data_IF_896373782596
#
_entry.id   IF_896373782596
#
_cell.length_a   1.000
_cell.length_b   1.000
_cell.length_c   1.000
_cell.angle_alpha   90.00
_cell.angle_beta   90.00
_cell.angle_gamma   90.00
#
_symmetry.space_group_name_H-M   'P 1'
#
loop_
_entity.id
_entity.type
_entity.pdbx_description
1 polymer ?
#
# COMPACT_ATOMS: atom_id res chain seq x y z
N UNK A 1 1.76 7.42 15.74
CA UNK A 1 1.25 7.61 14.48
C UNK A 1 1.52 8.73 13.68
N UNK A 2 1.57 9.12 12.65
CA UNK A 2 1.97 10.19 11.55
C UNK A 2 0.89 9.43 10.21
N UNK A 3 0.08 10.83 10.34
CA UNK A 3 -0.99 10.78 9.11
C UNK A 3 -0.41 11.07 7.71
N UNK A 4 -0.51 10.80 6.69
CA UNK A 4 -0.37 11.07 5.75
C UNK A 4 -1.10 11.29 4.91
N UNK A 5 -2.17 12.28 4.30
CA UNK A 5 -2.70 12.39 3.42
C UNK A 5 -2.92 12.56 2.19
N UNK A 6 -2.88 11.95 1.50
CA UNK A 6 -2.68 12.02 -0.24
C UNK A 6 -3.74 12.01 -1.45
N UNK A 7 -4.11 13.19 -1.42
CA UNK A 7 -4.96 13.79 -2.72
C UNK A 7 -4.56 13.29 -4.69
N UNK A 8 -4.94 12.50 -4.76
CA UNK A 8 -5.01 11.70 -5.94
C UNK A 8 -5.98 12.52 -6.91
N UNK A 9 -4.77 13.39 -7.95
CA UNK A 9 -5.45 13.93 -9.06
C UNK A 9 -7.13 14.69 -8.21
N UNK A 10 -6.68 15.70 -7.55
CA UNK A 10 -8.22 16.34 -7.16
C UNK A 10 -8.41 17.21 -8.08
N UNK A 11 -9.62 17.36 -8.45
CA UNK A 11 -9.80 18.59 -9.49
C UNK A 11 -10.47 19.38 -9.71
N UNK A 12 -11.37 19.55 -8.09
CA UNK A 12 -11.64 21.21 -7.63
C UNK A 12 -10.97 21.54 -6.72
N UNK A 13 -9.98 22.69 -6.61
CA UNK A 13 -9.44 23.32 -6.08
C UNK A 13 -10.29 23.59 -4.05
N UNK A 14 -11.51 24.04 -4.68
CA UNK A 14 -12.04 24.48 -3.25
C UNK A 14 -12.06 22.98 -2.24
N UNK A 15 -12.36 22.31 -3.19
CA UNK A 15 -12.08 20.68 -2.25
C UNK A 15 -10.65 20.29 -1.68
N UNK A 16 -9.60 20.89 -2.12
CA UNK A 16 -8.49 20.81 -1.77
C UNK A 16 -8.04 21.81 -0.16
N UNK A 17 -8.37 22.78 -0.63
CA UNK A 17 -8.90 23.99 0.33
C UNK A 17 -9.81 23.46 1.76
N UNK A 18 -10.83 22.98 1.28
CA UNK A 18 -11.80 21.90 2.24
C UNK A 18 -11.15 21.06 3.28
N UNK A 19 -10.33 20.26 2.43
CA UNK A 19 -9.75 19.07 3.12
C UNK A 19 -8.33 19.37 4.00
N UNK A 20 -7.54 20.77 3.44
CA UNK A 20 -6.71 21.58 4.59
C UNK A 20 -7.34 21.77 5.47
N UNK A 21 -8.42 22.36 5.21
CA UNK A 21 -9.42 22.84 6.39
C UNK A 21 -9.47 22.01 7.78
N UNK A 22 -10.46 20.92 7.31
CA UNK A 22 -10.63 19.70 7.92
C UNK A 22 -9.45 19.09 8.49
N UNK A 23 -8.01 18.78 7.99
CA UNK A 23 -6.72 18.63 8.43
C UNK A 23 -6.29 19.16 9.56
N UNK A 24 -6.62 20.55 9.33
CA UNK A 24 -5.95 20.88 10.46
C UNK A 24 -7.14 20.88 11.86
N UNK A 25 -8.20 20.95 11.71
CA UNK A 25 -9.37 21.18 12.58
C UNK A 25 -9.28 19.48 13.28
N UNK A 26 -8.63 18.38 12.95
CA UNK A 26 -8.20 17.43 13.48
C UNK A 26 -6.94 17.18 13.76
N UNK A 27 -6.16 18.25 13.89
CA UNK A 27 -4.48 18.10 14.08
C UNK A 27 -3.33 17.33 13.27
N UNK A 28 -4.37 17.07 11.77
CA UNK A 28 -3.61 16.65 10.61
C UNK A 28 -2.28 17.88 9.89
N UNK A 29 -1.48 17.36 9.54
CA UNK A 29 -0.74 18.30 9.09
C UNK A 29 0.21 17.98 7.44
N UNK A 30 0.49 16.79 7.06
CA UNK A 30 1.40 16.37 6.50
C UNK A 30 0.45 15.66 4.96
N UNK A 31 -0.04 16.66 4.17
CA UNK A 31 -0.81 16.91 3.01
C UNK A 31 0.10 16.53 1.73
N UNK A 32 -0.09 15.63 0.98
CA UNK A 32 0.25 15.32 -0.11
C UNK A 32 -0.16 15.40 -1.36
N UNK A 33 0.20 15.82 -2.82
CA UNK A 33 -0.77 15.78 -3.66
C UNK A 33 0.13 14.90 -5.17
N UNK A 34 -1.05 14.43 -5.38
CA UNK A 34 -0.49 13.57 -7.14
C UNK A 34 -0.99 14.36 -8.34
N UNK A 35 -0.47 14.99 -8.78
CA UNK A 35 -1.17 15.75 -10.33
C UNK A 35 -2.39 16.55 -10.08
N UNK A 36 -2.20 17.22 -9.03
CA UNK A 36 -3.36 18.53 -8.46
C UNK A 36 -3.68 19.33 -9.83
N UNK A 37 -5.22 19.61 -9.69
CA UNK A 37 -5.47 20.66 -10.22
C UNK A 37 -4.76 22.39 -9.54
N UNK A 38 -4.44 22.82 -10.22
CA UNK A 38 -4.05 24.32 -10.04
C UNK A 38 -5.15 24.58 -8.74
N UNK A 39 -4.13 25.36 -7.47
CA UNK A 39 -4.81 25.82 -6.49
C UNK A 39 -5.03 27.73 -6.25
N UNK A 40 -6.03 28.27 -6.70
CA UNK A 40 -5.57 29.79 -6.85
C UNK A 40 -6.41 30.47 -5.37
N UNK A 41 -6.98 31.72 -5.86
CA UNK A 41 -7.62 32.24 -4.78
C UNK A 41 -9.05 31.68 -4.08
N UNK A 42 -9.42 30.66 -5.10
CA UNK A 42 -10.93 30.32 -4.34
C UNK A 42 -10.28 29.02 -3.37
N UNK A 43 -9.52 27.89 -3.88
CA UNK A 43 -8.83 27.21 -2.56
C UNK A 43 -8.10 27.28 -1.73
N UNK A 44 -7.18 28.70 -1.87
CA UNK A 44 -7.00 29.47 -0.79
C UNK A 44 -8.38 29.82 0.62
N UNK A 45 -8.94 30.78 -0.07
CA UNK A 45 -10.09 30.77 0.77
C UNK A 45 -11.09 29.47 1.34
N UNK A 46 -11.13 28.71 0.87
CA UNK A 46 -11.86 27.65 1.41
C UNK A 46 -10.88 27.14 2.14
N UNK A 47 -9.65 27.03 2.32
CA UNK A 47 -8.85 26.76 3.54
C UNK A 47 -8.56 27.49 4.53
N UNK A 48 -9.63 28.75 4.30
CA UNK A 48 -9.31 29.37 5.33
C UNK A 48 -8.32 29.63 6.16
N UNK A 49 -8.46 29.51 7.57
CA UNK A 49 -7.03 29.88 8.53
C UNK A 49 -6.09 28.24 8.44
N UNK A 50 -6.41 27.35 7.59
CA UNK A 50 -5.33 26.18 7.50
C UNK A 50 -4.56 26.63 6.16
N UNK A 51 -4.44 27.87 5.29
CA UNK A 51 -3.27 28.09 3.96
C UNK A 51 -2.24 27.50 4.44
N UNK A 52 -1.39 27.39 5.71
CA UNK A 52 -0.34 26.68 5.77
C UNK A 52 -0.08 25.45 5.76
N UNK A 53 -1.10 24.75 6.00
CA UNK A 53 -1.26 23.20 5.47
C UNK A 53 -0.96 23.08 3.69
N UNK A 54 -1.67 24.09 3.47
CA UNK A 54 -1.07 24.19 1.67
C UNK A 54 -0.05 24.53 1.48
N UNK A 55 0.68 25.51 1.92
CA UNK A 55 1.58 26.13 1.71
C UNK A 55 2.67 25.24 2.01
N UNK A 56 2.31 24.14 3.07
CA UNK A 56 3.49 23.08 3.22
C UNK A 56 3.74 21.79 2.42
N UNK A 57 2.24 22.29 1.99
CA UNK A 57 2.00 20.75 0.89
C UNK A 57 2.97 20.20 0.05
N UNK A 58 3.25 19.01 -0.46
CA UNK A 58 3.91 18.87 -1.37
C UNK A 58 3.34 17.96 -2.46
N UNK A 59 3.93 18.64 -3.81
CA UNK A 59 3.16 17.66 -4.87
C UNK A 59 3.90 16.72 -5.50
N UNK A 60 3.82 15.71 -6.22
CA UNK A 60 4.39 14.75 -7.31
C UNK A 60 3.53 14.16 -8.14
N UNK A 61 4.37 13.70 -8.93
CA UNK A 61 3.74 13.20 -10.43
C UNK A 61 3.45 12.09 -10.72
N UNK A 62 3.96 11.07 -9.42
CA UNK A 62 3.68 9.31 -9.14
C UNK A 62 3.31 9.27 -7.92
N UNK A 63 2.13 8.71 -8.09
CA UNK A 63 1.49 7.74 -6.70
C UNK A 63 2.75 6.93 -6.05
N UNK A 64 3.75 6.34 -6.33
CA UNK A 64 4.76 5.64 -5.86
C UNK A 64 5.36 6.79 -5.05
N UNK A 65 6.03 7.72 -5.43
CA UNK A 65 6.45 8.48 -4.60
C UNK A 65 5.88 9.33 -3.33
N UNK A 66 4.53 9.36 -4.01
CA UNK A 66 3.54 10.26 -2.91
C UNK A 66 3.67 9.68 -1.72
N UNK A 67 3.50 8.02 -2.03
CA UNK A 67 3.54 7.51 -0.93
C UNK A 67 4.86 6.35 -0.31
N UNK A 68 6.14 7.04 -1.00
CA UNK A 68 6.93 6.35 0.24
C UNK A 68 7.51 6.56 1.02
N UNK A 69 8.00 5.42 1.91
CA UNK A 69 8.16 5.69 3.60
C UNK A 69 6.94 5.44 4.30
N UNK A 70 6.21 5.42 3.88
CA UNK A 70 4.98 4.86 4.80
C UNK A 70 4.70 3.88 4.84
N UNK A 71 4.11 3.33 6.43
CA UNK A 71 4.29 1.81 6.48
C UNK A 71 3.12 0.99 6.23
N UNK A 72 1.79 2.00 6.28
CA UNK A 72 1.09 1.64 5.61
C UNK A 72 0.10 2.22 4.86
N UNK A 73 -0.72 1.83 3.48
CA UNK A 73 -1.59 2.33 2.64
C UNK A 73 -2.82 2.42 2.57
N UNK A 74 -3.72 3.11 2.80
CA UNK A 74 -4.84 3.07 2.93
C UNK A 74 -5.46 3.54 1.90
N UNK A 75 -6.62 3.06 0.90
CA UNK A 75 -7.25 3.72 0.12
C UNK A 75 -8.88 4.03 0.05
N UNK A 76 -8.84 4.67 -0.08
CA UNK A 76 -11.01 5.27 0.06
C UNK A 76 -11.55 4.67 -1.25
N UNK A 77 -12.76 4.71 -0.44
CA UNK A 77 -13.48 4.14 -1.77
C UNK A 77 -14.98 4.24 -1.43
N UNK A 78 -15.49 5.13 -2.69
CA UNK A 78 -17.06 5.38 -2.13
C UNK A 78 -18.27 4.05 -2.61
N UNK A 79 -17.28 2.99 -3.26
CA UNK A 79 -17.78 1.62 -3.16
C UNK A 79 -18.31 0.83 -2.37
N UNK A 80 -19.01 0.16 -1.78
CA UNK A 80 -19.40 -0.67 -1.27
C UNK A 80 -18.91 -1.79 -1.87
N UNK A 81 -17.75 -1.88 -1.43
CA UNK A 81 -17.09 -3.57 -2.30
C UNK A 81 -18.03 -5.03 -1.26
N UNK A 82 -19.30 -4.65 -2.40
CA UNK A 82 -19.77 -5.82 -1.98
C UNK A 82 -19.29 -7.17 -2.16
N UNK A 83 -18.71 -7.76 -1.16
CA UNK A 83 -17.75 -8.69 -1.41
C UNK A 83 -17.87 -9.79 -1.74
N UNK A 84 -19.09 -9.82 -2.52
CA UNK A 84 -19.06 -11.26 -3.75
C UNK A 84 -18.99 -10.91 -5.38
N UNK A 85 -18.87 -9.49 -5.40
CA UNK A 85 -18.82 -9.07 -7.12
C UNK A 85 -17.80 -8.58 -7.65
N UNK A 86 -16.59 -7.81 -6.36
CA UNK A 86 -15.09 -7.90 -6.35
C UNK A 86 -14.52 -8.89 -6.16
N UNK A 87 -14.62 -10.23 -5.89
CA UNK A 87 -14.39 -11.38 -5.44
C UNK A 87 -14.09 -12.01 -6.58
N UNK A 88 -14.83 -12.32 -7.41
CA UNK A 88 -14.93 -12.56 -8.57
C UNK A 88 -13.87 -11.82 -10.15
N UNK A 89 -13.78 -10.64 -9.95
CA UNK A 89 -12.84 -10.18 -10.74
C UNK A 89 -11.87 -10.09 -10.64
N UNK A 90 -11.09 -10.28 -8.84
CA UNK A 90 -8.93 -10.07 -8.47
C UNK A 90 -9.28 -11.35 -7.88
N UNK A 91 -10.26 -12.21 -7.41
CA UNK A 91 -9.98 -13.82 -6.81
C UNK A 91 -9.54 -13.13 -5.34
N UNK A 92 -9.37 -11.75 -4.79
CA UNK A 92 -8.04 -11.28 -3.37
C UNK A 92 -9.40 -10.62 -2.42
N UNK A 93 -9.16 -10.75 -1.14
CA UNK A 93 -9.78 -10.59 -0.33
C UNK A 93 -9.51 -9.32 0.21
N UNK A 94 -10.11 -7.93 -0.56
CA UNK A 94 -9.00 -7.00 -0.06
C UNK A 94 -10.27 -6.21 1.36
N UNK A 95 -9.46 -6.34 2.67
CA UNK A 95 -10.82 -5.79 3.89
C UNK A 95 -11.22 -4.33 3.22
N UNK A 96 -12.39 -3.85 3.49
CA UNK A 96 -12.81 -2.72 3.20
C UNK A 96 -13.17 -2.80 4.73
N UNK A 97 -12.43 -1.66 5.64
CA UNK A 97 -12.78 -1.09 6.63
C UNK A 97 -14.28 -0.29 7.05
N UNK A 98 -14.63 -0.06 7.98
CA UNK A 98 -15.21 1.70 8.27
C UNK A 98 -14.23 2.10 8.78
N UNK A 99 -14.56 3.46 9.27
CA UNK A 99 -13.63 4.17 9.61
C UNK A 99 -13.03 4.14 11.01
N UNK A 100 -14.03 3.81 11.98
CA UNK A 100 -14.22 3.17 13.52
C UNK A 100 -13.07 2.11 13.09
N UNK A 101 -13.54 0.82 12.84
CA UNK A 101 -12.53 -0.12 12.60
C UNK A 101 -10.96 0.07 12.07
N UNK A 102 -11.09 0.80 11.11
CA UNK A 102 -9.30 1.68 10.44
C UNK A 102 -8.71 2.27 12.06
N UNK A 103 -9.12 3.52 12.30
CA UNK A 103 -9.31 3.54 13.96
C UNK A 103 -8.69 2.86 14.86
N UNK A 104 -9.52 1.82 14.98
CA UNK A 104 -9.29 0.94 16.40
C UNK A 104 -7.67 -0.26 15.55
N UNK A 105 -7.57 -0.61 14.24
CA UNK A 105 -6.26 -0.94 13.91
C UNK A 105 -5.22 -0.21 13.87
N UNK A 106 -5.46 1.28 14.07
CA UNK A 106 -4.43 2.18 13.47
C UNK A 106 -3.59 2.40 15.54
N UNK A 107 -4.41 1.85 16.42
CA UNK A 107 -3.91 2.11 17.84
C UNK A 107 -3.22 1.57 18.18
N UNK A 108 -1.94 2.43 18.66
CA UNK A 108 -0.55 1.53 19.47
C UNK A 108 0.44 1.40 17.87
N UNK A 109 -0.24 1.48 16.77
CA UNK A 109 1.02 2.13 15.21
C UNK A 109 1.79 2.93 15.50
N UNK A 110 3.21 2.42 15.35
CA UNK A 110 4.44 3.64 15.45
C UNK A 110 4.35 3.72 13.67
N UNK A 111 5.04 4.85 13.02
CA UNK A 111 5.22 4.81 11.74
C UNK A 111 4.03 5.98 10.98
N UNK A 112 4.27 5.84 9.38
CA UNK A 112 3.59 6.98 8.57
C UNK A 112 2.52 5.99 7.77
N UNK A 113 1.34 6.35 8.01
CA UNK A 113 -0.02 5.63 7.37
C UNK A 113 -0.46 6.70 6.31
N UNK A 114 -0.14 6.63 4.66
CA UNK A 114 -0.72 6.70 3.78
C UNK A 114 -2.58 6.69 3.68
N UNK A 115 -2.95 7.85 3.65
CA UNK A 115 -4.49 7.63 3.45
C UNK A 115 -4.68 8.48 2.30
N UNK A 116 -5.42 7.72 1.19
CA UNK A 116 -5.04 7.94 -0.26
C UNK A 116 -6.86 8.61 -0.13
N UNK A 117 -7.13 9.42 -0.84
CA UNK A 117 -8.27 9.94 -1.17
C UNK A 117 -8.32 10.30 -2.83
N UNK A 118 -8.95 9.75 -3.45
CA UNK A 118 -9.18 9.90 -4.60
C UNK A 118 -9.92 10.58 -5.36
N UNK A 119 -10.31 11.31 -6.74
CA UNK A 119 -11.09 12.20 -7.54
C UNK A 119 -12.09 12.26 -7.65
N UNK A 120 -12.70 13.67 -7.61
CA UNK A 120 -14.18 13.68 -7.24
C UNK A 120 -15.19 12.79 -8.07
N UNK A 121 -14.93 12.89 -9.57
CA UNK A 121 -15.59 11.59 -10.20
C UNK A 121 -15.85 10.29 -10.76
N UNK A 122 -14.33 9.46 -10.09
CA UNK A 122 -14.06 8.28 -10.32
C UNK A 122 -13.38 7.67 -9.44
N UNK A 123 -12.88 8.31 -8.46
CA UNK A 123 -12.49 7.98 -7.05
C UNK A 123 -10.58 7.85 -7.30
N UNK A 124 -10.45 6.57 -6.65
CA UNK A 124 -9.27 5.60 -7.09
C UNK A 124 -9.32 5.24 -8.35
N UNK A 125 -8.38 4.80 -9.13
CA UNK A 125 -8.41 3.92 -10.11
C UNK A 125 -7.90 2.45 -9.65
N UNK A 126 -8.28 1.44 -10.66
CA UNK A 126 -7.47 -0.30 -10.38
C UNK A 126 -6.29 -0.08 -9.92
N UNK A 127 -5.25 0.40 -10.46
CA UNK A 127 -3.96 0.74 -10.52
C UNK A 127 -3.62 1.47 -8.81
N UNK A 128 -4.40 2.50 -8.67
CA UNK A 128 -4.17 3.10 -7.31
C UNK A 128 -4.68 2.02 -6.51
N UNK A 129 -5.72 1.32 -6.08
CA UNK A 129 -6.17 0.55 -5.11
C UNK A 129 -5.46 -0.86 -5.36
N UNK A 130 -4.48 -1.11 -6.37
CA UNK A 130 -3.70 -2.46 -6.26
C UNK A 130 -2.49 -1.79 -5.83
N UNK A 131 -2.00 -0.07 -4.96
CA UNK A 131 -0.92 -0.05 -4.28
C UNK A 131 -1.52 -0.33 -3.10
N UNK A 132 -2.85 -0.14 -2.60
CA UNK A 132 -3.24 -0.03 -1.12
C UNK A 132 -2.74 -1.31 -0.61
N UNK A 133 -2.55 -1.18 0.84
CA UNK A 133 -2.44 -2.58 1.23
C UNK A 133 -3.91 -2.79 2.16
N UNK A 134 -4.91 -1.77 2.70
CA UNK A 134 -6.19 -1.84 3.22
C UNK A 134 -6.98 -0.92 2.04
N UNK A 135 -8.20 -1.21 2.34
CA UNK A 135 -9.24 -0.22 1.77
C UNK A 135 -10.34 0.59 2.80
N UNK A 136 -10.89 1.66 3.03
CA UNK A 136 -12.06 2.07 3.38
C UNK A 136 -13.16 2.54 2.75
N UNK A 137 -14.15 2.35 3.84
CA UNK A 137 -15.41 2.88 3.01
C UNK A 137 -16.31 3.20 4.21
N UNK A 138 -17.16 4.64 4.16
CA UNK A 138 -17.83 5.26 4.82
C UNK A 138 -18.64 4.58 4.79
N UNK A 139 -20.04 4.06 5.69
CA UNK A 139 -21.13 3.96 5.55
C UNK A 139 -21.85 4.81 5.36
N UNK A 140 -22.33 4.79 4.02
CA UNK A 140 -23.52 5.89 3.65
C UNK A 140 -24.86 4.83 3.13
N UNK A 141 -25.83 5.83 2.68
CA UNK A 141 -26.94 5.99 2.53
C UNK A 141 -27.05 4.92 0.87
N UNK A 142 -27.68 3.29 0.74
CA UNK A 142 -27.67 3.17 -0.15
C UNK A 142 -28.39 3.67 -1.76
N UNK A 143 -29.17 4.86 -1.15
CA UNK A 143 -29.94 5.61 -2.66
C UNK A 143 -28.57 6.77 -2.71
N UNK A 144 -27.99 7.32 -2.06
CA UNK A 144 -26.45 8.11 -2.14
C UNK A 144 -25.55 7.33 -1.39
N UNK A 145 -24.51 6.67 -2.53
CA UNK A 145 -22.88 6.10 -1.67
C UNK A 145 -21.82 6.83 -1.81
N UNK A 146 -22.11 8.07 -2.57
CA UNK A 146 -20.51 8.67 -3.15
C UNK A 146 -20.87 10.08 -2.06
N UNK A 147 -20.19 10.39 -0.97
CA UNK A 147 -19.95 11.30 -0.75
C UNK A 147 -18.49 12.48 -1.16
N UNK A 148 -19.06 13.93 -1.18
CA UNK A 148 -17.85 14.94 -1.52
C UNK A 148 -16.59 14.63 -0.99
N UNK A 149 -15.37 14.79 -1.74
CA UNK A 149 -14.09 14.69 -1.43
C UNK A 149 -13.86 15.20 0.11
N UNK A 150 -14.31 16.59 0.52
CA UNK A 150 -13.86 17.16 1.57
C UNK A 150 -15.10 16.46 2.49
N UNK A 151 -15.56 16.25 2.49
CA UNK A 151 -16.41 15.74 3.42
C UNK A 151 -16.36 14.44 3.88
N UNK A 152 -16.35 13.77 3.14
CA UNK A 152 -15.39 11.80 3.34
C UNK A 152 -14.17 12.26 4.43
N UNK A 153 -13.27 13.10 3.97
CA UNK A 153 -12.06 13.29 4.41
C UNK A 153 -12.35 14.02 6.14
N UNK A 154 -13.47 14.54 6.14
CA UNK A 154 -13.53 15.17 7.40
C UNK A 154 -13.86 14.22 8.25
N UNK A 155 -14.96 12.99 7.85
CA UNK A 155 -15.67 11.74 8.70
C UNK A 155 -14.38 10.89 8.80
N UNK A 156 -13.25 10.58 8.21
CA UNK A 156 -11.97 10.45 8.49
C UNK A 156 -11.34 10.63 8.93
N UNK A 157 -10.81 11.94 9.38
CA UNK A 157 -9.95 12.61 10.32
C UNK A 157 -10.59 12.59 11.62
N UNK A 158 -12.22 12.85 11.84
CA UNK A 158 -12.64 12.87 12.63
C UNK A 158 -12.60 11.63 13.31
N UNK A 159 -12.76 10.39 12.52
CA UNK A 159 -12.49 8.47 13.47
C UNK A 159 -10.93 8.80 13.55
N UNK A 160 -10.12 9.02 12.79
CA UNK A 160 -8.90 8.81 13.16
C UNK A 160 -7.85 9.75 14.15
N UNK A 161 -8.75 10.89 14.66
CA UNK A 161 -8.17 11.80 15.62
C UNK A 161 -8.75 10.94 17.00
N UNK A 162 -9.43 10.22 17.14
CA UNK A 162 -10.48 9.99 18.05
C UNK A 162 -9.04 9.04 19.30
N UNK A 163 -8.33 9.79 19.79
CA UNK A 163 -7.50 8.78 20.84
C UNK A 163 -8.37 8.08 21.95
N UNK A 164 -7.53 6.72 21.87
CA UNK A 164 -8.26 6.25 22.78
C UNK A 164 -7.35 5.85 24.04
N UNK A 165 -7.99 5.54 24.95
CA UNK A 165 -6.27 5.92 25.68
C UNK A 165 -5.80 4.31 26.08
N UNK A 166 -4.79 4.17 25.13
CA UNK A 166 -3.96 2.18 25.58
C UNK A 166 -2.63 2.28 25.47
N UNK A 167 -2.56 1.71 26.84
CA UNK A 167 -1.42 1.13 27.46
C UNK A 167 -0.89 0.13 26.64
N UNK A 168 0.13 0.64 25.64
CA UNK A 168 0.53 -0.64 24.52
C UNK A 168 1.60 -0.17 24.41
N UNK A 169 2.60 -0.75 24.30
CA UNK A 169 4.41 -0.53 23.96
C UNK A 169 4.23 -0.09 22.19
N UNK A 170 5.01 0.44 22.25
CA UNK A 170 5.20 1.12 20.29
C UNK A 170 5.97 0.26 19.67
N UNK A 171 5.57 -0.57 18.47
CA UNK A 171 5.69 -1.37 17.66
C UNK A 171 6.28 -0.75 16.50
N UNK A 172 7.74 -1.17 16.63
CA UNK A 172 8.19 -0.62 15.03
C UNK A 172 7.29 -1.11 13.76
N UNK A 173 6.70 -0.67 12.87
CA UNK A 173 6.39 -1.16 11.92
C UNK A 173 7.52 -1.24 10.60
N UNK A 174 7.65 -1.83 10.06
CA UNK A 174 8.18 -2.32 8.69
C UNK A 174 8.10 -0.94 7.65
N UNK A 175 8.68 -0.80 7.12
CA UNK A 175 8.70 0.74 6.31
C UNK A 175 8.49 0.13 4.83
N UNK A 176 7.75 1.14 4.17
CA UNK A 176 7.30 0.81 3.04
C UNK A 176 8.32 -0.32 1.86
N UNK A 177 9.38 0.55 1.78
CA UNK A 177 10.81 0.38 1.42
C UNK A 177 11.10 -1.38 1.77
N UNK A 178 11.11 -1.76 3.02
CA UNK A 178 11.29 -3.25 3.28
C UNK A 178 10.39 -4.32 2.88
N UNK A 179 8.83 -3.60 2.73
CA UNK A 179 7.75 -4.28 2.13
C UNK A 179 7.95 -4.75 0.42
N UNK A 180 8.26 -3.33 -0.50
CA UNK A 180 8.71 -3.84 -1.60
C UNK A 180 9.50 -4.34 -2.02
N UNK A 181 10.95 -4.56 -1.22
CA UNK A 181 12.09 -4.98 -1.36
C UNK A 181 11.97 -6.76 -1.17
N UNK A 182 10.49 -7.12 -0.13
CA UNK A 182 10.03 -8.43 0.46
C UNK A 182 9.35 -9.23 -1.06
N UNK A 183 8.39 -7.73 -1.35
CA UNK A 183 7.49 -8.04 -2.19
C UNK A 183 8.51 -8.64 -3.95
N UNK A 184 9.58 -8.05 -4.36
CA UNK A 184 10.75 -8.08 -5.44
C UNK A 184 11.76 -8.86 -4.71
N UNK A 185 11.93 -9.27 -3.49
CA UNK A 185 12.66 -10.61 -4.01
C UNK A 185 11.78 -12.44 -3.94
N UNK A 186 10.56 -11.92 -3.50
CA UNK A 186 9.21 -13.01 -3.62
C UNK A 186 8.84 -13.25 -5.00
N UNK A 187 8.77 -11.95 -5.83
CA UNK A 187 8.46 -12.06 -7.14
C UNK A 187 10.11 -12.88 -8.16
N UNK A 188 11.17 -12.26 -7.65
CA UNK A 188 12.51 -13.28 -8.28
C UNK A 188 12.47 -14.79 -7.76
N UNK A 189 12.08 -15.11 -6.21
CA UNK A 189 11.90 -16.57 -6.23
C UNK A 189 11.09 -17.32 -6.97
N UNK A 190 10.04 -16.67 -7.02
CA UNK A 190 8.68 -17.17 -7.84
C UNK A 190 9.27 -17.76 -9.57
N UNK A 191 10.41 -16.91 -9.84
CA UNK A 191 10.74 -17.17 -11.56
C UNK A 191 11.38 -18.40 -11.02
N UNK A 192 12.62 -18.11 -10.01
CA UNK A 192 13.53 -19.62 -9.89
C UNK A 192 13.21 -20.92 -9.60
N UNK A 193 11.75 -21.06 -9.09
CA UNK A 193 11.07 -22.35 -8.68
C UNK A 193 10.16 -22.51 -9.97
N UNK A 194 10.02 -21.77 -11.30
CA UNK A 194 9.30 -22.20 -11.98
C UNK A 194 7.96 -21.87 -11.54
N UNK A 195 7.58 -21.36 -10.94
CA UNK A 195 6.23 -20.78 -10.65
C UNK A 195 5.38 -20.23 -12.03
N UNK A 196 3.69 -20.56 -12.22
CA UNK A 196 3.31 -20.29 -13.29
C UNK A 196 3.52 -18.71 -14.08
N UNK A 197 3.53 -18.41 -14.72
CA UNK A 197 3.68 -17.26 -15.28
C UNK A 197 2.95 -16.24 -14.99
N UNK A 198 1.86 -16.56 -15.68
CA UNK A 198 0.88 -16.21 -15.38
C UNK A 198 -0.53 -16.02 -14.10
N UNK A 199 0.60 -16.58 -12.59
CA UNK A 199 0.03 -16.87 -11.79
C UNK A 199 0.65 -15.73 -10.69
N UNK A 200 2.39 -15.14 -11.56
CA UNK A 200 2.55 -14.36 -10.59
C UNK A 200 2.55 -12.88 -9.79
N UNK A 201 2.00 -12.45 -10.88
CA UNK A 201 1.68 -10.99 -10.10
C UNK A 201 0.33 -10.81 -9.31
N UNK A 202 -0.79 -12.30 -9.71
CA UNK A 202 -1.59 -12.38 -9.14
C UNK A 202 -1.24 -12.53 -7.56
N UNK A 203 -0.16 -13.52 -7.27
CA UNK A 203 0.16 -14.35 -5.88
C UNK A 203 1.41 -13.06 -5.67
N UNK A 204 1.65 -12.00 -5.85
CA UNK A 204 2.55 -10.95 -5.39
C UNK A 204 1.33 -9.85 -4.80
N UNK A 205 0.49 -9.42 -5.72
CA UNK A 205 -0.53 -8.60 -5.18
C UNK A 205 -1.11 -9.12 -4.11
N UNK A 206 -1.84 -10.81 -4.49
CA UNK A 206 -2.11 -11.47 -2.86
C UNK A 206 -1.29 -11.57 -1.50
N UNK A 207 0.37 -11.90 -1.92
CA UNK A 207 0.76 -11.54 -0.69
C UNK A 207 0.90 -10.20 0.04
N UNK A 208 1.42 -9.36 -0.79
CA UNK A 208 1.25 -7.53 -0.92
C UNK A 208 0.23 -7.39 0.15
N UNK A 209 -1.12 -7.80 0.07
CA UNK A 209 -2.29 -7.68 0.75
C UNK A 209 -2.35 -8.64 2.33
N UNK A 210 -1.81 -9.80 2.08
CA UNK A 210 -1.73 -10.54 3.40
C UNK A 210 -0.57 -9.93 4.50
N UNK A 211 0.14 -9.49 3.75
CA UNK A 211 1.69 -8.96 4.29
C UNK A 211 1.16 -7.69 5.18
N UNK A 212 0.53 -6.82 4.26
CA UNK A 212 -0.01 -5.78 5.21
C UNK A 212 -1.35 -5.52 5.88
N UNK A 213 -1.90 -6.85 5.72
CA UNK A 213 -2.68 -6.92 6.75
C UNK A 213 -2.13 -7.52 8.27
N UNK A 214 -0.83 -8.17 8.25
CA UNK A 214 -0.60 -8.65 9.03
C UNK A 214 0.65 -7.57 10.04
N UNK A 215 0.70 -6.34 9.76
CA UNK A 215 1.12 -5.13 10.04
C UNK A 215 2.67 -5.89 10.60
N UNK A 216 3.80 -6.27 9.95
CA UNK A 216 4.96 -6.73 10.11
C UNK A 216 5.38 -5.47 10.67
N UNK A 217 6.26 -5.96 12.05
CA UNK A 217 7.88 -5.39 12.39
C UNK A 217 8.61 -5.01 11.70
N UNK A 218 9.79 -4.40 11.56
CA UNK A 218 10.53 -4.27 10.95
C UNK A 218 11.50 -5.14 10.85
N UNK A 219 11.58 -6.03 12.06
CA UNK A 219 12.10 -7.37 12.51
C UNK A 219 11.68 -8.51 11.73
N UNK A 220 10.04 -8.64 11.85
CA UNK A 220 9.91 -9.48 10.84
C UNK A 220 9.90 -9.30 9.71
N UNK A 221 9.26 -8.11 8.52
CA UNK A 221 10.14 -8.30 7.40
C UNK A 221 11.67 -8.24 6.84
N UNK A 222 12.36 -7.98 7.75
CA UNK A 222 14.00 -8.64 7.81
C UNK A 222 14.10 -10.35 7.35
N UNK A 223 13.21 -10.78 8.91
CA UNK A 223 13.15 -12.33 9.36
C UNK A 223 12.99 -12.89 8.36
N UNK A 224 11.84 -12.21 7.17
CA UNK A 224 11.08 -13.49 6.20
C UNK A 224 12.31 -12.94 4.85
N UNK A 225 12.73 -11.80 4.45
CA UNK A 225 14.08 -11.36 3.68
C UNK A 225 14.98 -12.40 3.71
N UNK A 226 15.33 -13.19 5.02
CA UNK A 226 16.42 -13.23 5.46
C UNK A 226 16.29 -15.05 5.37
N UNK A 227 15.07 -15.75 5.04
CA UNK A 227 14.24 -16.86 4.58
C UNK A 227 14.33 -17.04 3.14
N UNK A 228 14.02 -16.11 2.40
CA UNK A 228 13.77 -16.23 0.59
C UNK A 228 15.34 -15.85 0.53
N UNK A 229 16.28 -15.51 1.31
CA UNK A 229 17.51 -15.16 1.07
C UNK A 229 18.52 -16.80 0.93
N UNK A 230 17.59 -17.70 2.26
CA UNK A 230 18.32 -19.10 2.65
C UNK A 230 17.64 -19.78 1.49
N UNK A 231 16.64 -19.62 1.17
CA UNK A 231 16.02 -20.38 -0.11
C UNK A 231 16.54 -20.30 -1.73
N UNK A 232 16.56 -19.14 -1.79
CA UNK A 232 17.63 -18.79 -3.64
C UNK A 232 19.29 -19.70 -2.89
N UNK A 233 19.61 -19.43 -1.97
CA UNK A 233 20.96 -19.68 -2.19
C UNK A 233 21.27 -21.47 -1.92
N UNK A 234 20.09 -22.17 -1.51
CA UNK A 234 19.90 -23.58 -1.57
C UNK A 234 19.02 -24.30 -2.80
N UNK A 235 18.69 -23.32 -3.86
CA UNK A 235 18.64 -23.61 -4.77
C UNK A 235 19.71 -22.98 -6.00
N UNK A 236 20.37 -22.53 -6.03
CA UNK A 236 21.81 -21.99 -6.68
C UNK A 236 22.62 -23.03 -6.11
N UNK A 237 23.10 -23.81 -4.91
CA UNK A 237 23.60 -24.41 -4.65
C UNK A 237 23.00 -26.19 -5.19
N UNK A 238 21.97 -26.15 -5.65
CA UNK A 238 21.47 -27.68 -6.46
C UNK A 238 21.68 -27.60 -7.42
N UNK A 239 21.64 -26.59 -8.08
CA UNK A 239 22.18 -26.14 -9.98
C UNK A 239 23.31 -26.25 -9.70
N UNK A 240 24.54 -25.87 -9.34
CA UNK A 240 25.98 -25.76 -9.46
C UNK A 240 26.11 -27.04 -9.17
N UNK A 241 25.72 -27.77 -8.17
CA UNK A 241 25.76 -29.62 -7.99
C UNK A 241 24.94 -30.42 -9.66
N UNK A 242 24.37 -30.17 -10.08
CA UNK A 242 23.55 -31.23 -10.84
C UNK A 242 24.64 -30.91 -12.40
N UNK A 243 25.15 -29.31 -12.55
CA UNK A 243 26.26 -29.07 -13.84
C UNK A 243 27.54 -29.93 -13.46
N UNK A 244 28.37 -29.96 -11.89
CA UNK A 244 29.18 -31.18 -12.02
C UNK A 244 28.90 -32.64 -12.12
N UNK A 245 27.68 -32.63 -11.83
CA UNK A 245 27.73 -34.75 -11.99
C UNK A 245 27.15 -34.75 -13.35
N UNK A 246 26.48 -33.85 -14.42
CA UNK A 246 26.65 -33.82 -15.58
C UNK A 246 28.27 -33.97 -16.93
N UNK A 247 28.89 -33.12 -15.85
CA UNK A 247 30.08 -32.92 -16.86
C UNK A 247 30.66 -34.18 -16.48
N UNK A 248 31.02 -34.84 -14.86
CA UNK A 248 31.67 -36.15 -15.24
C UNK A 248 31.21 -37.28 -15.74
N UNK A 249 29.92 -37.45 -15.86
CA UNK A 249 29.23 -38.86 -16.25
C UNK A 249 29.63 -38.34 -17.82
N UNK A 250 29.59 -37.23 -18.65
CA UNK A 250 30.17 -37.18 -20.01
C UNK A 250 31.50 -37.12 -20.10
N UNK A 251 32.45 -37.10 -19.23
CA UNK A 251 33.98 -37.37 -19.31
C UNK A 251 34.31 -38.94 -19.01
N UNK A 252 33.00 -39.50 -18.27
CA UNK A 252 33.46 -40.80 -18.51
C UNK A 252 32.91 -41.82 -19.49
N UNK A 253 31.88 -41.23 -20.27
CA UNK A 253 31.76 -42.45 -21.10
C UNK A 253 32.18 -41.25 -22.35
N UNK A 254 32.93 -40.40 -22.50
CA UNK A 254 34.11 -40.42 -23.89
C UNK A 254 35.52 -40.99 -23.79
N UNK A 255 35.63 -41.70 -22.07
CA UNK A 255 37.07 -41.95 -22.22
C UNK A 255 36.57 -43.60 -22.50
N UNK A 256 35.53 -44.21 -22.34
CA UNK A 256 35.46 -45.81 -22.73
C UNK A 256 35.26 -46.00 -24.04
N UNK A 257 34.99 -45.22 -24.71
CA UNK A 257 35.24 -45.28 -25.95
C UNK A 257 36.61 -44.89 -27.33
N UNK A 258 37.47 -44.74 -26.45
CA UNK A 258 38.73 -44.56 -27.08
C UNK A 258 39.60 -46.16 -26.98
N UNK A 259 39.40 -46.99 -25.74
CA UNK A 259 39.63 -48.51 -25.68
C UNK A 259 39.12 -49.32 -26.38
N UNK A 260 38.47 -49.35 -27.14
CA UNK A 260 38.12 -50.18 -28.16
C UNK A 260 38.22 -49.50 -29.84
#
# INVERSE_FOLDING_TARGET
MHLRVVLVQPLYEGNVGSVARAMKNFGFHDLVMVNPCRIEDFGLAMASHARDVLQMSRSYTSLSEAIAGANLVVGSTGKRLDTAQHHLRLHLRVPCLSPAELAEKLQGMDGTVALLLGREDCGLCSEELALCDMLISIPTSQEYPVMNLSHSAAVLFYELSRKKEQDGGMVEMARRESLELLAERSRALLYEVSYPRHKVDYTLLMLRRILGRARLTEREARTLLGLIKRVRWRIDARDEGSEDGHKRASSEEAGQSAEE
#
